data_IF_793007141736
#
_entry.id   IF_793007141736
#
_cell.length_a   1.000
_cell.length_b   1.000
_cell.length_c   1.000
_cell.angle_alpha   90.00
_cell.angle_beta   90.00
_cell.angle_gamma   90.00
#
_symmetry.space_group_name_H-M   'P 1'
#
loop_
_entity.id
_entity.type
_entity.pdbx_description
1 polymer ?
#
# COMPACT_ATOMS: atom_id res chain seq x y z
N UNK A 1 22.90 3.65 -8.27
CA UNK A 1 22.93 2.01 -8.30
C UNK A 1 20.93 1.86 -9.05
N UNK A 2 20.95 0.77 -8.92
CA UNK A 2 19.57 0.07 -9.63
C UNK A 2 18.74 -0.46 -8.80
N UNK A 3 17.51 -0.46 -9.24
CA UNK A 3 16.24 -1.12 -7.83
C UNK A 3 15.53 -1.58 -9.01
N UNK A 4 14.40 -2.07 -8.65
CA UNK A 4 13.04 -2.84 -9.18
C UNK A 4 11.97 -2.98 -8.32
N UNK A 5 10.87 -2.37 -8.91
CA UNK A 5 9.91 -2.32 -7.74
C UNK A 5 8.82 -3.26 -8.28
N UNK A 6 8.50 -4.32 -7.59
CA UNK A 6 7.36 -5.23 -8.21
C UNK A 6 5.95 -4.56 -7.85
N UNK A 7 5.15 -4.18 -9.10
CA UNK A 7 4.27 -3.31 -8.80
C UNK A 7 3.22 -4.26 -9.78
N UNK A 8 3.19 -5.32 -10.78
CA UNK A 8 2.17 -5.74 -11.47
C UNK A 8 1.14 -6.37 -10.92
N UNK A 9 0.78 -6.78 -9.39
CA UNK A 9 -0.01 -7.18 -8.78
C UNK A 9 -2.03 -6.77 -8.54
N UNK A 10 -3.00 -7.73 -9.12
CA UNK A 10 -4.34 -7.31 -8.80
C UNK A 10 -4.73 -6.72 -7.45
N UNK A 11 -3.86 -6.76 -6.23
CA UNK A 11 -4.34 -6.50 -4.78
C UNK A 11 -5.55 -7.04 -4.48
N UNK A 12 -6.33 -8.04 -4.86
CA UNK A 12 -7.63 -8.62 -4.60
C UNK A 12 -8.15 -8.03 -2.91
N UNK A 13 -7.15 -8.74 -2.64
CA UNK A 13 -7.16 -8.99 -0.92
C UNK A 13 -7.43 -7.85 -0.28
N UNK A 14 -7.32 -6.56 -1.05
CA UNK A 14 -7.79 -4.98 -0.60
C UNK A 14 -8.37 -4.50 -1.29
N UNK A 15 -9.30 -5.39 -2.08
CA UNK A 15 -10.60 -4.68 -2.40
C UNK A 15 -12.04 -4.41 -1.23
N UNK A 16 -12.51 -3.24 -1.52
CA UNK A 16 -12.38 -2.30 -2.47
C UNK A 16 -11.15 -1.06 -2.57
N UNK A 17 -10.91 -1.00 -1.98
CA UNK A 17 -9.35 0.16 -2.40
C UNK A 17 -9.02 -0.34 -3.65
N UNK A 18 -8.37 -1.09 -4.48
CA UNK A 18 -7.48 -1.69 -5.52
C UNK A 18 -8.73 -1.93 -6.33
N UNK A 19 -9.87 -1.06 -6.56
CA UNK A 19 -10.76 -1.62 -7.86
C UNK A 19 -10.91 -0.45 -8.67
N UNK A 20 -10.45 0.75 -8.03
CA UNK A 20 -10.07 1.84 -8.85
C UNK A 20 -8.57 2.40 -9.01
N UNK A 21 -7.74 2.12 -8.03
CA UNK A 21 -6.44 2.12 -7.62
C UNK A 21 -5.64 0.99 -7.61
N UNK A 22 -4.30 0.92 -8.08
CA UNK A 22 -3.16 -0.30 -8.09
C UNK A 22 -2.58 -0.21 -6.96
N UNK A 23 -2.53 -1.36 -6.34
CA UNK A 23 -2.05 -1.22 -5.10
C UNK A 23 -0.79 -0.47 -4.44
N UNK A 24 -0.03 -0.45 -4.93
CA UNK A 24 0.86 0.76 -4.87
C UNK A 24 0.62 2.07 -4.82
N UNK A 25 -0.49 2.33 -5.36
CA UNK A 25 -1.03 3.47 -5.44
C UNK A 25 -1.79 3.71 -4.44
N UNK A 26 -2.15 2.89 -3.25
CA UNK A 26 -3.29 3.03 -2.25
C UNK A 26 -2.45 4.10 -1.30
N UNK A 27 -2.65 5.42 -0.91
CA UNK A 27 -2.40 6.44 -0.11
C UNK A 27 -2.25 5.73 1.15
N UNK A 28 -1.38 6.02 1.99
CA UNK A 28 -1.35 6.35 3.50
C UNK A 28 -1.12 7.55 3.64
N UNK A 29 -2.63 7.90 4.27
CA UNK A 29 -2.74 9.50 4.67
C UNK A 29 -3.23 9.98 3.18
N UNK A 30 -2.06 10.68 2.74
CA UNK A 30 -1.78 11.61 1.76
C UNK A 30 -0.82 11.01 0.20
N UNK A 31 0.07 10.11 0.64
CA UNK A 31 0.77 9.73 -0.04
C UNK A 31 0.97 8.39 -0.35
N UNK A 32 1.00 7.88 -1.64
CA UNK A 32 1.09 6.34 -2.77
C UNK A 32 2.01 5.62 -1.93
N UNK A 33 2.02 4.59 -1.64
CA UNK A 33 2.81 3.92 -0.67
C UNK A 33 4.40 3.42 -1.44
N UNK A 34 3.98 3.52 -2.41
CA UNK A 34 5.10 3.23 -3.70
C UNK A 34 5.85 4.62 -3.78
N UNK A 35 5.74 5.42 -3.76
CA UNK A 35 6.29 7.28 -3.34
C UNK A 35 7.09 6.98 -2.40
N UNK A 36 6.52 6.26 -1.39
CA UNK A 36 7.45 6.23 -0.26
C UNK A 36 8.43 5.37 -0.07
N UNK A 37 8.31 4.28 -1.14
CA UNK A 37 9.33 3.31 -1.38
C UNK A 37 10.09 4.32 -2.46
N UNK A 38 10.17 4.81 -3.11
CA UNK A 38 10.88 5.77 -3.94
C UNK A 38 11.70 6.87 -3.25
N UNK A 39 10.89 7.51 -2.58
CA UNK A 39 12.17 7.97 -1.54
C UNK A 39 13.39 6.91 -1.02
N UNK A 40 12.74 6.00 -0.29
CA UNK A 40 13.45 4.96 0.70
C UNK A 40 14.57 4.96 -0.16
N UNK A 41 14.52 4.09 -1.36
CA UNK A 41 15.67 4.08 -2.23
C UNK A 41 16.48 4.86 -2.52
N UNK A 42 15.69 6.22 -3.10
CA UNK A 42 16.90 7.01 -3.67
C UNK A 42 17.59 7.65 -2.04
N UNK A 43 16.87 7.58 -1.04
CA UNK A 43 17.99 7.92 0.22
C UNK A 43 19.15 6.96 0.10
N UNK A 44 19.15 5.85 -0.25
CA UNK A 44 20.35 4.96 -0.30
C UNK A 44 20.83 4.99 -1.20
N UNK A 45 20.80 5.74 -2.36
CA UNK A 45 21.32 5.73 -3.36
C UNK A 45 20.92 4.88 -4.77
N UNK A 46 19.77 4.72 -4.39
CA UNK A 46 19.33 3.79 -6.00
C UNK A 46 18.74 4.67 -6.57
N UNK A 47 19.13 5.25 -7.87
CA UNK A 47 18.73 6.43 -8.79
C UNK A 47 18.05 5.89 -9.77
N UNK A 48 17.89 4.80 -10.04
CA UNK A 48 17.68 4.10 -11.45
C UNK A 48 16.70 2.92 -10.90
N UNK A 49 15.46 3.03 -11.56
CA UNK A 49 13.96 2.50 -11.07
C UNK A 49 13.74 1.51 -12.12
N UNK A 50 13.51 0.31 -11.90
CA UNK A 50 12.35 -0.12 -12.82
C UNK A 50 11.55 -0.56 -12.24
N UNK A 51 10.44 -0.28 -13.20
CA UNK A 51 9.20 -0.63 -12.23
C UNK A 51 8.11 -1.78 -13.14
N UNK A 52 7.91 -2.91 -12.60
CA UNK A 52 7.10 -4.21 -13.49
C UNK A 52 5.70 -3.45 -13.28
N UNK A 53 4.80 -3.17 -14.41
CA UNK A 53 3.79 -3.20 -14.48
C UNK A 53 2.09 -3.80 -14.77
N UNK A 54 1.30 -3.68 -13.88
CA UNK A 54 0.05 -4.90 -14.83
C UNK A 54 -1.25 -3.81 -14.67
N UNK A 55 -1.36 -4.38 -13.72
CA UNK A 55 -3.09 -3.87 -13.35
C UNK A 55 -3.11 -2.23 -12.84
N UNK A 56 -4.11 -1.85 -14.17
CA UNK A 56 -4.11 0.02 -14.02
C UNK A 56 -2.91 1.18 -14.20
N UNK A 57 -1.82 0.01 -14.83
CA UNK A 57 -0.42 0.82 -14.98
C UNK A 57 -0.69 1.97 -15.45
N UNK A 58 -1.22 2.74 -15.87
CA UNK A 58 -1.31 4.01 -16.94
C UNK A 58 -1.92 4.62 -15.02
N UNK A 59 -1.82 4.26 -14.32
CA UNK A 59 -2.10 5.57 -13.19
C UNK A 59 -0.93 5.63 -12.53
N UNK A 60 0.04 4.60 -12.41
CA UNK A 60 1.58 4.23 -11.93
C UNK A 60 2.43 4.83 -13.00
N UNK A 61 2.50 4.71 -14.12
CA UNK A 61 3.40 5.32 -15.32
C UNK A 61 2.58 7.07 -15.10
N UNK A 62 1.47 7.82 -15.15
CA UNK A 62 1.44 9.04 -15.31
C UNK A 62 1.68 9.30 -14.09
N UNK A 63 1.78 8.65 -13.20
CA UNK A 63 2.05 9.34 -11.48
C UNK A 63 3.49 9.64 -11.44
N UNK A 64 4.26 8.95 -11.84
CA UNK A 64 5.71 8.85 -11.17
C UNK A 64 6.35 9.44 -12.31
N UNK A 65 5.63 9.31 -13.80
CA UNK A 65 6.31 9.48 -15.18
C UNK A 65 8.22 8.91 -15.50
N UNK A 66 9.23 9.77 -15.78
CA UNK A 66 10.31 9.03 -15.76
C UNK A 66 10.91 9.44 -14.22
N UNK A 67 10.46 9.96 -13.39
CA UNK A 67 11.16 9.85 -11.76
C UNK A 67 11.93 11.34 -11.49
N UNK A 68 11.98 12.34 -12.55
CA UNK A 68 12.52 13.55 -12.33
C UNK A 68 11.93 13.99 -10.86
N UNK A 69 11.27 14.49 -11.00
CA UNK A 69 10.32 15.20 -10.04
C UNK A 69 10.42 14.61 -8.02
N UNK A 70 10.72 12.92 -8.49
CA UNK A 70 10.47 12.31 -7.22
C UNK A 70 12.47 12.12 -6.89
N UNK A 71 13.71 12.90 -7.96
CA UNK A 71 14.96 12.70 -7.76
C UNK A 71 15.75 11.74 -7.99
N UNK A 72 15.10 10.72 -8.72
CA UNK A 72 15.41 9.53 -9.65
C UNK A 72 14.92 9.28 -10.90
N UNK A 73 15.50 8.45 -11.21
CA UNK A 73 15.07 7.81 -13.45
C UNK A 73 14.26 6.63 -13.16
N UNK A 74 12.93 6.45 -13.78
CA UNK A 74 12.19 5.46 -14.07
C UNK A 74 11.89 5.18 -15.69
N UNK A 75 11.72 3.69 -15.18
CA UNK A 75 11.35 2.78 -16.62
C UNK A 75 10.21 1.91 -16.05
N UNK A 76 9.45 1.58 -17.40
CA UNK A 76 8.50 0.50 -16.83
C UNK A 76 8.65 -0.69 -17.58
N UNK A 77 7.90 -1.75 -17.03
CA UNK A 77 7.54 -3.27 -17.65
C UNK A 77 6.56 -3.72 -17.81
N UNK A 78 6.10 -3.47 -18.63
CA UNK A 78 4.32 -3.84 -18.74
C UNK A 78 4.31 -5.39 -18.76
N UNK A 79 3.55 -6.30 -17.89
CA UNK A 79 3.18 -7.39 -18.12
C UNK A 79 2.12 -7.82 -18.61
N UNK A 80 2.18 -7.66 -20.21
CA UNK A 80 0.84 -8.23 -20.64
C UNK A 80 1.38 -7.93 -22.37
N UNK A 81 -0.08 -7.53 -22.81
CA UNK A 81 -0.01 -7.61 -24.09
C UNK A 81 -1.22 -6.25 -24.57
N UNK A 82 -1.13 -6.07 -25.94
CA UNK A 82 -1.93 -4.95 -26.46
C UNK A 82 -2.87 -5.59 -27.32
N UNK A 83 -4.24 -6.00 -26.90
CA UNK A 83 -5.06 -6.46 -28.35
C UNK A 83 -6.09 -5.84 -28.49
N UNK A 84 -6.07 -5.64 -29.70
CA UNK A 84 -7.40 -4.41 -30.09
C UNK A 84 -7.51 -3.15 -29.57
N UNK A 85 -6.71 -2.42 -29.01
CA UNK A 85 -6.13 -1.09 -28.34
C UNK A 85 -6.40 -1.49 -26.80
N UNK A 86 -6.67 -2.60 -26.39
CA UNK A 86 -6.46 -2.98 -24.97
C UNK A 86 -5.58 -3.44 -24.08
N UNK A 87 -5.00 -2.94 -23.08
CA UNK A 87 -3.96 -3.47 -22.64
C UNK A 87 -4.46 -4.97 -21.41
N UNK A 88 -4.19 -6.08 -22.00
CA UNK A 88 -4.68 -7.06 -21.47
C UNK A 88 -3.21 -7.12 -20.70
N UNK A 89 -3.83 -8.11 -19.41
CA UNK A 89 -2.29 -8.15 -17.99
C UNK A 89 -2.45 -9.51 -18.52
N UNK A 90 -1.00 -9.92 -18.50
CA UNK A 90 -0.40 -11.52 -18.49
C UNK A 90 0.72 -11.68 -17.74
N UNK A 91 0.26 -12.04 -16.27
CA UNK A 91 1.67 -12.11 -15.34
C UNK A 91 2.43 -13.39 -15.78
N UNK A 92 3.61 -12.80 -15.61
CA UNK A 92 4.75 -13.46 -15.85
C UNK A 92 5.48 -14.41 -14.51
N UNK A 93 5.18 -13.39 -12.98
CA UNK A 93 5.63 -13.82 -11.89
C UNK A 93 6.62 -12.87 -11.79
N UNK A 94 7.25 -12.70 -10.58
CA UNK A 94 8.40 -11.91 -10.20
C UNK A 94 9.53 -12.30 -10.50
N UNK A 95 9.86 -13.26 -10.50
CA UNK A 95 11.50 -13.37 -10.89
C UNK A 95 11.50 -13.69 -12.39
N UNK A 96 10.44 -13.96 -13.31
CA UNK A 96 10.03 -14.15 -14.59
C UNK A 96 9.65 -12.42 -15.33
N UNK A 97 9.36 -11.65 -14.57
CA UNK A 97 9.82 -9.90 -14.63
C UNK A 97 10.90 -9.75 -14.69
N UNK A 98 11.81 -9.87 -13.94
CA UNK A 98 13.23 -9.48 -13.44
C UNK A 98 14.16 -10.40 -15.26
N UNK A 99 13.64 -11.71 -15.45
CA UNK A 99 14.22 -12.16 -17.04
C UNK A 99 13.47 -11.34 -17.87
N UNK A 100 12.54 -11.11 -17.72
CA UNK A 100 11.72 -10.58 -19.02
C UNK A 100 12.75 -9.19 -19.36
N UNK A 101 13.06 -8.11 -18.56
CA UNK A 101 13.53 -6.79 -18.57
C UNK A 101 14.94 -7.22 -18.41
N UNK A 102 15.66 -8.07 -17.99
CA UNK A 102 17.32 -8.17 -18.42
C UNK A 102 16.85 -9.03 -19.71
N UNK A 103 16.72 -9.91 -20.16
CA UNK A 103 16.11 -10.09 -21.98
C UNK A 103 15.97 -9.12 -22.43
N UNK A 104 15.68 -7.83 -22.23
CA UNK A 104 15.27 -7.00 -23.32
C UNK A 104 16.18 -5.54 -23.65
N UNK A 105 16.41 -5.53 -22.24
CA UNK A 105 17.03 -4.30 -22.04
C UNK A 105 18.85 -4.35 -21.22
N UNK A 106 18.99 -5.71 -20.53
CA UNK A 106 20.31 -5.62 -19.88
C UNK A 106 20.47 -4.92 -18.67
N UNK A 107 18.97 -4.05 -18.27
CA UNK A 107 19.11 -3.41 -17.55
C UNK A 107 19.94 -3.62 -15.89
N UNK A 108 20.02 -4.79 -15.78
CA UNK A 108 20.66 -5.25 -14.29
C UNK A 108 21.95 -5.67 -14.84
N UNK A 109 23.22 -4.97 -14.36
CA UNK A 109 24.47 -4.64 -14.25
C UNK A 109 25.36 -4.95 -13.89
N UNK A 110 24.74 -4.87 -12.61
CA UNK A 110 25.61 -4.65 -10.80
C UNK A 110 24.84 -5.12 -10.35
N UNK A 111 25.04 -5.27 -8.83
CA UNK A 111 23.89 -5.57 -7.64
C UNK A 111 23.00 -4.69 -7.55
N UNK A 112 21.73 -5.61 -7.43
CA UNK A 112 20.76 -4.37 -7.39
C UNK A 112 19.66 -4.74 -6.57
N UNK A 113 19.01 -3.92 -6.09
CA UNK A 113 17.63 -4.16 -4.94
C UNK A 113 16.47 -4.21 -5.69
N UNK A 114 15.43 -5.48 -5.21
CA UNK A 114 14.11 -5.68 -5.44
C UNK A 114 13.40 -5.61 -3.97
N UNK A 115 12.30 -5.21 -4.79
CA UNK A 115 11.25 -4.52 -3.71
C UNK A 115 9.80 -4.59 -3.90
N UNK A 116 9.07 -5.16 -3.23
CA UNK A 116 7.27 -5.06 -3.09
C UNK A 116 6.94 -3.83 -3.35
N UNK A 117 6.11 -3.49 -3.95
CA UNK A 117 5.96 -2.01 -4.10
C UNK A 117 4.72 -1.79 -3.61
N UNK A 118 4.21 -2.86 -2.29
CA UNK A 118 3.18 -2.55 -1.67
C UNK A 118 3.50 -2.37 -0.23
N UNK A 119 4.63 -2.46 0.35
CA UNK A 119 5.01 -2.07 1.67
C UNK A 119 5.87 -1.14 1.67
N UNK A 120 5.58 -0.45 2.87
CA UNK A 120 6.59 0.30 3.73
C UNK A 120 7.52 -0.05 4.65
N UNK A 121 8.34 0.36 4.33
CA UNK A 121 9.98 -0.16 4.65
C UNK A 121 10.89 1.24 5.09
N UNK A 122 11.74 0.61 6.22
CA UNK A 122 12.81 1.71 6.91
C UNK A 122 14.17 1.16 7.11
N UNK A 123 14.28 -0.31 6.40
CA UNK A 123 15.60 -1.17 6.11
C UNK A 123 16.58 -0.20 5.41
N UNK A 124 17.80 -0.56 6.18
CA UNK A 124 19.31 0.04 5.90
C UNK A 124 19.69 -0.61 4.61
N UNK A 125 19.37 -0.33 3.41
CA UNK A 125 19.38 -0.63 2.25
C UNK A 125 20.84 -0.73 1.76
N UNK A 126 21.88 0.46 2.36
CA UNK A 126 23.35 0.80 2.67
C UNK A 126 24.11 -0.38 2.82
N UNK A 127 23.30 -1.28 4.34
CA UNK A 127 24.60 -2.03 5.37
C UNK A 127 23.86 -3.22 4.76
N UNK A 128 22.70 -3.51 4.14
CA UNK A 128 22.66 -4.61 3.50
C UNK A 128 23.00 -4.88 1.84
N UNK A 129 23.73 -3.92 1.37
CA UNK A 129 24.25 -4.30 0.25
C UNK A 129 25.76 -4.26 0.52
N UNK A 130 26.02 -3.68 1.74
CA UNK A 130 27.65 -4.05 2.27
C UNK A 130 27.77 -5.64 2.73
N UNK A 131 26.17 -5.96 3.38
CA UNK A 131 26.26 -7.41 3.44
C UNK A 131 26.63 -8.08 2.39
N UNK A 132 25.76 -7.95 1.73
CA UNK A 132 25.82 -8.95 0.29
C UNK A 132 27.12 -8.93 -0.45
N UNK A 133 27.45 -7.80 -0.56
CA UNK A 133 28.95 -8.24 -1.49
C UNK A 133 30.30 -9.11 -0.52
N UNK A 134 30.10 -8.60 0.77
CA UNK A 134 30.90 -9.08 1.40
C UNK A 134 30.97 -10.65 1.90
N UNK A 135 29.63 -10.96 1.80
CA UNK A 135 29.19 -12.59 1.38
C UNK A 135 29.54 -13.09 -0.06
N UNK A 136 29.68 -12.43 -0.92
CA UNK A 136 29.84 -12.47 -2.35
C UNK A 136 28.46 -13.51 -2.95
N UNK A 137 27.25 -13.30 -2.08
CA UNK A 137 26.07 -13.52 -2.70
C UNK A 137 25.35 -13.32 -4.13
N UNK A 138 24.62 -14.25 -4.44
CA UNK A 138 24.07 -14.11 -5.58
C UNK A 138 22.83 -13.68 -5.64
N UNK A 139 22.17 -14.28 -4.24
CA UNK A 139 21.27 -13.10 -3.69
C UNK A 139 21.18 -13.11 -2.15
N UNK A 140 20.76 -12.00 -1.90
CA UNK A 140 20.26 -12.11 -0.02
C UNK A 140 19.16 -11.10 -0.08
N UNK A 141 18.60 -12.13 0.96
CA UNK A 141 17.32 -11.60 1.51
C UNK A 141 17.10 -11.17 2.66
N UNK A 142 16.63 -9.67 2.78
CA UNK A 142 16.13 -9.48 4.04
C UNK A 142 14.95 -9.76 4.79
N UNK A 143 15.06 -10.93 6.39
CA UNK A 143 14.34 -11.01 6.98
C UNK A 143 14.24 -10.65 8.12
N UNK A 144 12.88 -10.87 8.67
CA UNK A 144 12.81 -10.41 10.15
C UNK A 144 11.92 -11.84 10.70
N UNK A 145 12.07 -11.48 12.11
CA UNK A 145 11.26 -12.25 13.27
C UNK A 145 9.84 -12.03 12.92
N UNK A 146 9.05 -13.05 12.99
CA UNK A 146 7.43 -12.98 12.96
C UNK A 146 6.84 -13.78 13.69
N UNK A 147 5.95 -13.78 14.99
CA UNK A 147 4.99 -14.14 15.59
C UNK A 147 4.52 -15.89 14.68
N UNK A 148 4.58 -17.29 15.54
CA UNK A 148 3.88 -18.60 14.32
C UNK A 148 2.75 -18.06 13.55
N UNK A 149 2.09 -17.52 14.14
CA UNK A 149 0.56 -16.94 13.43
C UNK A 149 0.46 -16.35 12.68
N UNK A 150 1.61 -15.27 11.74
CA UNK A 150 1.07 -14.67 11.16
C UNK A 150 2.38 -15.46 10.01
N UNK A 151 3.35 -16.44 10.08
CA UNK A 151 3.77 -16.95 9.37
C UNK A 151 3.86 -17.53 7.97
N UNK A 152 2.38 -18.27 8.42
CA UNK A 152 1.69 -18.91 7.07
C UNK A 152 1.32 -17.90 5.53
N UNK A 153 1.61 -16.38 6.12
CA UNK A 153 1.53 -15.84 4.87
C UNK A 153 2.51 -15.11 4.40
N UNK A 154 3.93 -15.94 4.42
CA UNK A 154 4.83 -15.51 4.34
C UNK A 154 5.52 -16.31 3.86
N UNK A 155 6.79 -16.19 2.80
CA UNK A 155 8.39 -17.08 3.05
C UNK A 155 9.07 -17.36 4.29
N UNK A 156 9.46 -18.25 4.32
CA UNK A 156 10.46 -18.31 5.51
C UNK A 156 11.55 -19.19 5.13
N UNK A 157 12.66 -18.80 6.14
CA UNK A 157 13.89 -19.23 5.34
C UNK A 157 14.46 -19.62 7.07
N UNK A 158 15.55 -20.94 6.72
CA UNK A 158 16.10 -21.26 7.45
C UNK A 158 17.92 -21.28 7.78
N UNK A 159 18.23 -20.43 8.31
CA UNK A 159 19.74 -19.90 7.77
C UNK A 159 20.96 -21.14 8.64
N UNK A 160 21.71 -21.41 8.28
CA UNK A 160 22.77 -22.08 8.44
C UNK A 160 24.19 -21.54 8.88
N UNK A 161 25.55 -21.61 9.40
CA UNK A 161 26.49 -20.61 9.39
C UNK A 161 26.31 -19.56 8.42
N UNK A 162 27.36 -18.47 8.87
CA UNK A 162 27.56 -17.36 8.41
C UNK A 162 26.43 -16.95 8.06
N UNK A 163 25.16 -17.18 7.94
CA UNK A 163 23.59 -16.48 7.58
C UNK A 163 23.01 -17.29 6.55
N UNK A 164 23.45 -18.37 5.70
CA UNK A 164 23.30 -18.78 4.33
C UNK A 164 22.12 -19.38 4.87
N UNK A 165 21.09 -19.20 3.72
CA UNK A 165 19.88 -19.88 3.72
C UNK A 165 20.16 -21.43 3.39
N UNK A 166 19.82 -22.20 3.74
CA UNK A 166 19.50 -23.64 3.78
C UNK A 166 18.43 -24.31 2.94
N UNK A 167 17.29 -23.73 3.50
CA UNK A 167 15.86 -24.07 3.11
C UNK A 167 14.86 -22.68 2.91
N UNK A 168 14.19 -22.78 2.25
CA UNK A 168 13.33 -21.71 1.87
C UNK A 168 12.15 -22.61 1.73
N UNK A 169 11.12 -22.16 2.55
CA UNK A 169 9.20 -22.36 2.73
C UNK A 169 8.59 -21.49 2.19
N UNK A 170 8.12 -21.22 1.67
CA UNK A 170 6.62 -20.38 0.81
C UNK A 170 5.87 -20.75 1.32
N UNK A 171 5.05 -19.58 1.97
CA UNK A 171 3.44 -19.97 2.73
C UNK A 171 3.13 -21.16 3.51
N UNK A 172 4.22 -21.78 5.00
CA UNK A 172 3.70 -23.02 5.32
C UNK A 172 2.64 -23.21 5.66
N UNK A 173 2.27 -24.25 6.12
CA UNK A 173 0.72 -25.05 6.87
C UNK A 173 0.83 -24.54 8.01
N UNK A 174 0.09 -24.07 8.94
CA UNK A 174 0.05 -23.69 9.97
C UNK A 174 0.90 -24.70 11.22
N UNK A 175 1.73 -24.57 12.20
CA UNK A 175 2.40 -25.71 12.59
C UNK A 175 3.35 -26.48 11.78
N UNK A 176 3.12 -26.07 10.68
CA UNK A 176 5.10 -26.99 9.64
C UNK A 176 5.88 -25.67 9.36
N UNK A 177 5.95 -24.54 9.77
CA UNK A 177 7.06 -23.79 9.93
C UNK A 177 8.47 -23.99 9.97
N UNK A 178 9.38 -24.11 9.78
CA UNK A 178 10.38 -24.55 9.76
C UNK A 178 11.46 -23.63 10.59
N UNK A 179 11.34 -21.87 10.31
CA UNK A 179 12.12 -21.13 11.42
C UNK A 179 10.77 -20.27 11.80
N UNK A 180 11.08 -18.72 12.30
CA UNK A 180 10.58 -17.57 12.62
C UNK A 180 11.14 -16.59 11.84
N UNK A 181 11.32 -16.87 10.82
CA UNK A 181 12.44 -16.02 10.01
C UNK A 181 11.78 -15.62 9.04
N UNK A 182 10.54 -14.80 8.43
CA UNK A 182 10.10 -14.06 7.53
C UNK A 182 10.68 -13.46 6.02
N UNK A 183 10.40 -14.05 5.12
CA UNK A 183 10.57 -13.08 4.41
C UNK A 183 10.02 -11.93 4.08
N UNK A 184 10.65 -10.83 3.81
CA UNK A 184 10.16 -9.74 3.77
C UNK A 184 9.25 -9.10 2.47
N UNK A 185 10.41 -9.37 1.49
CA UNK A 185 10.04 -9.32 -0.12
C UNK A 185 11.20 -8.24 -0.48
N UNK A 186 12.06 -8.07 -0.22
CA UNK A 186 13.64 -7.35 -0.16
C UNK A 186 14.45 -8.07 -0.56
N UNK A 187 14.99 -7.74 -1.27
CA UNK A 187 16.20 -8.95 -2.03
C UNK A 187 17.35 -7.75 -2.39
N UNK A 188 18.59 -8.33 -3.08
CA UNK A 188 19.74 -7.93 -3.45
C UNK A 188 19.97 -8.92 -4.23
N UNK A 189 19.71 -8.78 -5.25
CA UNK A 189 20.73 -9.95 -6.31
C UNK A 189 21.72 -9.23 -7.06
N UNK A 190 22.93 -10.07 -7.00
CA UNK A 190 24.18 -9.91 -8.75
C UNK A 190 23.29 -10.27 -9.79
N UNK A 191 23.76 -9.98 -10.57
CA UNK A 191 23.02 -10.47 -12.31
C UNK A 191 23.65 -12.05 -12.50
N UNK A 192 24.30 -12.67 -11.87
CA UNK A 192 24.62 -14.16 -11.80
C UNK A 192 22.97 -14.64 -11.67
N UNK A 193 22.50 -14.28 -10.75
CA UNK A 193 20.88 -14.67 -10.76
C UNK A 193 19.94 -15.49 -12.11
N UNK A 194 20.09 -14.26 -12.73
CA UNK A 194 19.71 -14.54 -14.33
C UNK A 194 19.78 -15.87 -14.84
N UNK A 195 20.97 -16.31 -14.62
CA UNK A 195 21.14 -18.03 -14.74
C UNK A 195 20.08 -19.31 -14.26
N UNK A 196 19.85 -18.87 -13.37
CA UNK A 196 18.83 -19.28 -12.58
C UNK A 196 17.48 -19.39 -13.04
N UNK A 197 17.38 -18.21 -13.96
CA UNK A 197 15.64 -17.87 -13.99
C UNK A 197 15.09 -18.29 -15.73
N UNK A 198 14.74 -19.30 -15.98
CA UNK A 198 14.33 -19.73 -16.99
C UNK A 198 13.69 -18.23 -17.65
N UNK A 199 14.03 -18.49 -19.16
CA UNK A 199 13.31 -17.53 -20.00
C UNK A 199 12.10 -17.58 -20.18
N UNK A 200 11.32 -16.50 -20.49
CA UNK A 200 9.91 -17.05 -21.38
C UNK A 200 8.97 -18.10 -20.57
N UNK A 201 9.22 -18.04 -19.34
CA UNK A 201 8.40 -19.31 -17.87
C UNK A 201 7.90 -18.03 -16.86
N UNK A 202 6.73 -18.26 -16.62
CA UNK A 202 5.97 -17.96 -15.53
C UNK A 202 7.13 -18.61 -14.50
N UNK A 203 7.60 -17.42 -13.67
CA UNK A 203 8.64 -17.72 -12.67
C UNK A 203 8.39 -16.88 -11.43
N UNK A 204 8.38 -17.67 -10.06
CA UNK A 204 7.97 -16.45 -9.12
C UNK A 204 9.27 -16.46 -8.23
N UNK A 205 9.69 -15.54 -7.32
CA UNK A 205 11.17 -15.15 -6.38
C UNK A 205 10.79 -16.57 -5.37
N UNK A 206 9.82 -16.30 -4.18
CA UNK A 206 9.19 -16.88 -3.19
C UNK A 206 9.00 -18.47 -3.60
N UNK A 207 8.45 -18.89 -4.50
CA UNK A 207 7.97 -20.25 -4.43
C UNK A 207 8.87 -21.19 -5.35
N UNK A 208 9.66 -20.33 -6.12
CA UNK A 208 10.35 -21.06 -7.09
C UNK A 208 11.70 -20.98 -7.27
N UNK A 209 12.34 -19.64 -7.28
CA UNK A 209 13.63 -19.13 -7.33
C UNK A 209 14.43 -19.34 -6.27
N UNK A 210 13.96 -19.21 -4.61
CA UNK A 210 14.67 -18.90 -3.46
C UNK A 210 14.55 -20.35 -3.33
N UNK A 211 13.61 -21.14 -3.13
CA UNK A 211 13.73 -23.11 -3.07
C UNK A 211 14.54 -23.33 -3.89
N UNK A 212 14.89 -23.49 -5.13
CA UNK A 212 15.69 -23.72 -6.24
C UNK A 212 17.28 -23.51 -5.97
N UNK A 213 17.01 -22.14 -5.55
CA UNK A 213 18.39 -22.07 -4.82
C UNK A 213 19.39 -22.61 -3.51
N UNK A 214 18.23 -22.32 -2.79
CA UNK A 214 18.46 -23.14 -1.24
C UNK A 214 19.01 -24.85 -2.13
N UNK A 215 18.24 -25.10 -2.37
CA UNK A 215 18.07 -26.66 -2.38
C UNK A 215 19.81 -27.30 -3.76
N UNK A 216 19.95 -26.24 -4.21
CA UNK A 216 21.52 -26.26 -5.21
C UNK A 216 22.51 -25.81 -4.40
N UNK A 217 22.56 -25.18 -3.09
CA UNK A 217 23.74 -24.64 -2.16
C UNK A 217 24.12 -23.82 -2.61
N UNK A 218 23.37 -22.81 -3.46
CA UNK A 218 24.01 -21.94 -4.10
C UNK A 218 24.14 -20.35 -3.07
N UNK A 219 25.11 -19.32 -2.99
CA UNK A 219 25.65 -18.60 -2.39
C UNK A 219 24.76 -17.97 -2.44
N UNK A 220 23.75 -18.09 -1.38
CA UNK A 220 22.14 -17.34 -0.87
C UNK A 220 22.18 -16.82 0.47
N UNK A 221 22.35 -15.80 1.36
CA UNK A 221 22.37 -15.43 2.44
C UNK A 221 21.12 -14.97 2.84
N UNK A 222 20.84 -15.04 4.48
CA UNK A 222 19.56 -14.08 5.05
C UNK A 222 20.36 -12.85 5.58
N UNK A 223 19.56 -12.01 5.79
CA UNK A 223 20.17 -10.82 6.92
C UNK A 223 18.84 -10.15 7.62
N UNK A 224 18.99 -10.24 9.11
CA UNK A 224 17.98 -10.01 10.17
C UNK A 224 18.30 -8.30 10.76
N UNK A 225 18.05 -7.39 10.20
CA UNK A 225 18.26 -6.46 10.33
C UNK A 225 16.79 -5.93 11.48
N UNK A 226 17.19 -4.77 12.42
CA UNK A 226 15.83 -4.10 12.94
C UNK A 226 15.52 -3.27 11.56
N UNK A 227 14.20 -3.47 11.83
CA UNK A 227 13.39 -2.20 10.71
C UNK A 227 12.01 -2.59 10.86
N UNK A 228 11.41 -1.56 10.50
CA UNK A 228 9.91 -1.67 10.28
C UNK A 228 9.32 -2.10 9.27
N UNK A 229 8.55 -3.03 9.08
CA UNK A 229 7.99 -3.25 7.64
C UNK A 229 6.53 -3.61 7.80
N UNK A 230 5.39 -2.67 7.05
CA UNK A 230 4.16 -2.79 6.47
C UNK A 230 3.72 -2.87 5.15
N UNK A 231 3.24 -4.57 5.55
CA UNK A 231 2.79 -5.26 4.52
C UNK A 231 1.04 -4.63 4.05
N UNK A 232 1.03 -4.13 3.39
CA UNK A 232 -0.51 -3.79 2.88
C UNK A 232 -1.50 -4.63 2.32
N UNK A 233 -1.31 -6.03 3.18
CA UNK A 233 -1.70 -7.25 2.70
C UNK A 233 -3.49 -7.56 2.89
N UNK A 234 -4.24 -6.63 3.75
CA UNK A 234 -5.90 -6.63 3.95
C UNK A 234 -6.15 -5.51 4.17
N UNK A 235 -6.96 -4.67 4.40
CA UNK A 235 -7.64 -3.73 4.84
C UNK A 235 -7.67 -3.43 6.41
N UNK A 236 -7.11 -4.81 7.04
CA UNK A 236 -7.02 -4.61 8.59
C UNK A 236 -5.67 -3.64 8.62
N UNK A 237 -4.80 -4.14 7.37
CA UNK A 237 -3.21 -3.61 7.94
C UNK A 237 -3.63 -2.00 7.27
N UNK A 238 -3.94 -2.12 5.84
CA UNK A 238 -4.04 -0.62 5.54
C UNK A 238 -4.80 0.05 6.94
N UNK A 239 -6.09 -0.42 7.38
CA UNK A 239 -6.13 0.63 8.33
C UNK A 239 -5.44 0.83 9.72
N UNK A 240 -5.07 -0.11 10.43
CA UNK A 240 -3.90 0.21 10.87
C UNK A 240 -2.97 1.06 10.80
N UNK A 241 -2.07 0.76 9.66
CA UNK A 241 -0.63 1.65 8.70
C UNK A 241 -1.25 3.28 8.98
N UNK A 242 -1.92 3.28 8.66
CA UNK A 242 -2.74 4.68 8.51
C UNK A 242 -3.04 5.62 9.71
N UNK A 243 -3.73 4.68 10.86
CA UNK A 243 -4.18 5.18 12.13
C UNK A 243 -2.19 4.84 12.64
N UNK A 244 -1.53 4.66 12.66
CA UNK A 244 -0.37 4.44 13.07
C UNK A 244 0.37 5.72 12.26
N UNK A 245 0.66 5.88 11.00
CA UNK A 245 0.98 6.71 10.39
C UNK A 245 0.57 8.60 10.94
N UNK A 246 -0.76 8.24 11.51
CA UNK A 246 -1.37 9.67 12.32
C UNK A 246 -0.57 10.15 13.55
N UNK A 247 -0.41 8.90 14.36
CA UNK A 247 0.29 9.29 15.80
C UNK A 247 2.00 9.09 15.42
N UNK A 248 2.31 9.34 14.30
CA UNK A 248 3.58 9.35 14.55
C UNK A 248 4.31 7.58 14.61
N UNK A 249 3.58 6.60 15.08
CA UNK A 249 4.13 5.32 15.26
C UNK A 249 4.53 4.98 13.94
N UNK A 250 4.38 5.06 12.60
CA UNK A 250 4.80 4.29 11.12
C UNK A 250 6.22 5.63 10.48
N UNK A 251 7.35 4.54 10.62
CA UNK A 251 8.96 5.12 10.03
C UNK A 251 7.86 5.80 8.18
N UNK A 252 9.19 6.61 8.07
CA UNK A 252 9.68 8.15 8.80
C UNK A 252 8.14 8.41 7.54
N UNK A 253 7.15 8.83 8.64
CA UNK A 253 6.34 9.59 8.15
C UNK A 253 6.01 11.33 8.49
N UNK A 254 5.81 12.07 7.26
CA UNK A 254 6.04 13.69 7.71
C UNK A 254 4.08 14.26 7.50
N UNK A 255 3.71 14.72 8.05
CA UNK A 255 2.06 15.19 7.64
C UNK A 255 2.66 16.18 7.40
N UNK A 256 2.07 16.58 5.68
CA UNK A 256 2.03 18.04 5.08
C UNK A 256 1.01 19.03 5.65
N UNK A 257 1.46 20.37 5.24
CA UNK A 257 0.37 20.97 5.32
C UNK A 257 0.75 21.82 7.25
N UNK A 258 -0.34 23.13 7.39
CA UNK A 258 -0.44 23.90 8.39
C UNK A 258 -0.95 23.06 9.78
N UNK A 259 -0.26 23.39 10.54
CA UNK A 259 -1.00 23.23 11.79
C UNK A 259 -1.16 24.11 12.90
N UNK A 260 -3.12 24.71 12.62
CA UNK A 260 -3.02 25.62 13.23
C UNK A 260 -3.43 25.48 14.71
N UNK A 261 -3.52 23.97 15.33
CA UNK A 261 -3.68 23.36 16.07
C UNK A 261 -3.06 22.11 16.89
N UNK A 262 -2.34 22.25 17.97
CA UNK A 262 -1.84 21.07 18.25
C UNK A 262 -2.60 19.40 17.64
N UNK A 263 -1.86 18.74 17.01
CA UNK A 263 -2.37 17.43 16.21
C UNK A 263 -3.48 17.80 15.26
N UNK A 264 -3.75 18.91 14.82
CA UNK A 264 -4.64 19.32 13.61
C UNK A 264 -3.88 19.70 12.35
N UNK A 265 -3.38 18.51 11.46
CA UNK A 265 -3.10 19.45 10.04
C UNK A 265 -3.58 19.67 9.10
N UNK A 266 -3.60 20.75 8.48
CA UNK A 266 -4.48 21.16 7.23
C UNK A 266 -3.99 21.69 6.07
N UNK A 267 -4.23 21.20 4.43
CA UNK A 267 -3.64 21.39 3.62
C UNK A 267 -4.31 22.27 2.98
N UNK A 268 -3.61 22.87 1.86
CA UNK A 268 -4.02 24.16 1.12
C UNK A 268 -5.74 23.89 0.98
N UNK A 269 -6.34 25.73 0.68
CA UNK A 269 -7.66 25.51 0.17
C UNK A 269 -8.66 24.65 1.02
N UNK A 270 -8.30 24.42 2.25
CA UNK A 270 -9.61 23.72 3.16
C UNK A 270 -10.53 24.96 3.65
N UNK A 271 -12.02 24.23 3.86
CA UNK A 271 -12.63 25.10 4.49
C UNK A 271 -13.02 24.40 5.71
N UNK A 272 -12.74 25.36 6.31
CA UNK A 272 -13.07 24.97 7.87
C UNK A 272 -13.78 26.29 8.80
N UNK A 273 -14.10 26.02 9.97
CA UNK A 273 -14.25 27.18 10.99
C UNK A 273 -14.02 25.92 12.33
N UNK A 274 -12.69 25.66 12.61
CA UNK A 274 -12.38 25.05 14.08
C UNK A 274 -12.91 25.60 15.15
N UNK A 275 -13.25 26.65 15.21
CA UNK A 275 -14.25 26.84 16.63
C UNK A 275 -15.92 26.94 16.58
N UNK A 276 -16.27 26.21 15.42
CA UNK A 276 -17.50 25.98 15.08
C UNK A 276 -18.05 24.26 15.26
N UNK A 277 -16.50 23.55 14.92
CA UNK A 277 -16.69 21.96 15.16
C UNK A 277 -15.94 21.55 16.45
N UNK A 278 -16.56 20.40 17.00
CA UNK A 278 -15.84 19.66 17.91
C UNK A 278 -14.83 18.71 17.20
N UNK A 279 -13.64 19.26 17.50
CA UNK A 279 -12.60 18.89 16.56
C UNK A 279 -11.41 18.03 17.73
N UNK A 280 -10.71 16.79 17.54
CA UNK A 280 -9.69 16.45 18.79
C UNK A 280 -8.78 15.68 17.82
N UNK A 281 -7.47 15.97 18.05
CA UNK A 281 -6.03 14.92 17.65
C UNK A 281 -6.01 13.94 17.70
N UNK A 282 -5.22 12.83 16.34
CA UNK A 282 -4.37 13.54 15.61
C UNK A 282 -6.00 13.16 14.37
N UNK A 283 -5.61 14.85 13.85
CA UNK A 283 -6.60 14.92 12.65
C UNK A 283 -5.66 15.51 11.46
N UNK A 284 -5.48 14.83 10.26
CA UNK A 284 -4.73 15.34 8.58
C UNK A 284 -6.58 15.90 8.04
N UNK A 285 -6.47 16.86 7.51
CA UNK A 285 -7.38 17.29 6.34
C UNK A 285 -6.64 17.73 5.27
N UNK A 286 -7.24 16.97 4.02
CA UNK A 286 -6.11 17.57 2.85
C UNK A 286 -7.06 18.33 1.95
N UNK A 287 -6.32 18.83 0.72
CA UNK A 287 -6.61 19.66 0.42
C UNK A 287 -7.80 20.39 -0.36
N UNK A 288 -8.49 21.29 -0.49
CA UNK A 288 -9.85 21.23 -0.74
C UNK A 288 -11.01 21.02 0.05
N UNK A 289 -10.44 20.42 0.74
CA UNK A 289 -11.80 19.41 1.95
C UNK A 289 -12.49 20.49 2.38
N UNK A 290 -13.72 20.28 2.72
CA UNK A 290 -14.81 21.10 3.26
C UNK A 290 -15.58 20.57 4.58
N UNK A 291 -15.61 21.17 5.26
CA UNK A 291 -16.26 20.59 6.62
C UNK A 291 -16.86 21.85 7.42
N UNK A 292 -18.40 21.72 7.27
CA UNK A 292 -19.49 22.55 7.94
C UNK A 292 -19.83 22.55 9.29
N UNK A 293 -20.05 23.51 9.44
CA UNK A 293 -20.47 23.76 11.16
C UNK A 293 -20.85 21.94 11.69
N UNK A 294 -20.75 22.37 13.42
CA UNK A 294 -21.48 21.79 13.70
C UNK A 294 -21.37 20.01 13.99
N UNK A 295 -20.40 19.76 13.21
CA UNK A 295 -19.63 18.82 12.79
C UNK A 295 -18.96 18.02 14.11
N UNK A 296 -18.39 16.69 14.88
CA UNK A 296 -17.74 16.14 15.50
C UNK A 296 -16.32 15.36 14.86
N UNK A 297 -15.55 15.12 14.85
CA UNK A 297 -14.14 14.74 14.65
C UNK A 297 -13.09 14.37 15.94
N UNK A 298 -13.35 13.17 15.65
CA UNK A 298 -12.09 12.66 17.04
C UNK A 298 -11.03 12.13 16.32
N UNK A 299 -9.93 11.88 16.94
CA UNK A 299 -8.43 11.59 15.83
C UNK A 299 -8.48 10.41 16.40
N UNK A 300 -7.86 8.86 16.02
CA UNK A 300 -6.92 9.48 14.54
C UNK A 300 -7.96 9.55 13.49
N UNK A 301 -7.71 10.76 12.80
CA UNK A 301 -8.48 10.67 11.49
C UNK A 301 -8.15 11.06 10.46
N UNK A 302 -8.29 10.78 9.35
CA UNK A 302 -8.01 11.15 7.73
C UNK A 302 -9.38 11.77 7.09
N UNK A 303 -9.18 12.87 6.43
CA UNK A 303 -9.83 13.64 5.59
C UNK A 303 -9.38 13.98 4.42
N UNK A 304 -9.65 12.89 3.19
CA UNK A 304 -9.41 13.26 1.84
C UNK A 304 -9.45 14.74 1.44
N UNK A 305 -8.96 14.75 0.40
CA UNK A 305 -8.72 15.53 -0.47
C UNK A 305 -9.96 15.97 -1.38
N UNK A 306 -10.64 17.29 -1.74
CA UNK A 306 -12.13 17.56 -1.76
C UNK A 306 -13.04 16.69 -1.36
N UNK A 307 -12.91 16.09 -0.41
CA UNK A 307 -14.19 15.69 0.94
C UNK A 307 -15.03 16.58 1.60
N UNK A 308 -16.34 16.41 1.35
CA UNK A 308 -17.35 17.33 2.10
C UNK A 308 -18.20 16.28 3.33
N UNK A 309 -17.61 17.32 4.08
CA UNK A 309 -18.68 16.83 5.45
C UNK A 309 -19.62 17.59 5.90
N UNK A 310 -20.80 17.18 5.62
CA UNK A 310 -21.99 17.91 6.02
C UNK A 310 -22.34 17.76 7.60
N UNK A 311 -22.51 19.30 7.81
CA UNK A 311 -23.26 19.90 9.28
C UNK A 311 -23.92 18.47 9.97
N UNK A 312 -23.48 18.19 11.15
CA UNK A 312 -23.88 17.39 11.84
C UNK A 312 -23.36 15.97 12.51
N UNK A 313 -22.01 15.79 11.06
CA UNK A 313 -21.70 14.78 11.00
C UNK A 313 -20.59 13.98 12.15
N UNK A 314 -20.29 13.13 12.11
CA UNK A 314 -19.93 12.55 13.47
C UNK A 314 -18.90 11.26 13.13
N UNK A 315 -16.96 11.87 12.99
CA UNK A 315 -16.42 10.89 12.68
C UNK A 315 -15.01 10.80 14.09
N UNK A 316 -14.66 9.59 14.06
CA UNK A 316 -14.02 8.63 14.91
C UNK A 316 -13.53 7.74 14.44
N UNK A 317 -11.71 7.77 14.77
CA UNK A 317 -10.75 6.99 14.37
C UNK A 317 -10.87 6.38 13.21
N UNK A 318 -11.50 7.50 12.07
CA UNK A 318 -12.07 7.28 10.73
C UNK A 318 -11.00 7.56 9.58
N UNK A 319 -10.98 6.90 8.40
CA UNK A 319 -10.27 7.26 7.41
C UNK A 319 -11.72 7.94 6.46
N UNK A 320 -11.69 9.18 5.94
CA UNK A 320 -12.79 9.40 4.87
C UNK A 320 -11.36 9.55 2.98
N UNK A 321 -12.07 9.14 2.59
CA UNK A 321 -11.39 9.13 1.25
C UNK A 321 -11.32 10.45 0.14
N UNK A 322 -10.52 10.51 -0.62
CA UNK A 322 -10.87 11.73 -1.30
C UNK A 322 -11.77 11.54 -1.96
N UNK A 323 -12.21 12.97 -2.36
CA UNK A 323 -13.80 12.99 -3.38
C UNK A 323 -15.16 12.48 -2.52
N UNK A 324 -15.42 12.02 -1.18
CA UNK A 324 -16.17 11.38 -0.24
C UNK A 324 -16.90 12.51 0.27
N UNK A 325 -18.25 12.11 0.04
CA UNK A 325 -19.26 13.09 0.83
C UNK A 325 -19.86 12.46 1.37
N UNK A 326 -19.78 12.86 3.11
CA UNK A 326 -20.51 12.22 4.50
C UNK A 326 -21.82 13.42 5.20
N UNK A 327 -22.98 12.34 5.31
CA UNK A 327 -23.99 13.12 5.14
C UNK A 327 -23.88 13.66 6.83
N UNK A 328 -24.93 14.79 6.75
CA UNK A 328 -24.74 15.10 8.48
C UNK A 328 -25.66 14.28 9.58
N UNK A 329 -26.06 13.58 9.28
CA UNK A 329 -26.33 11.94 9.97
C UNK A 329 -25.57 11.06 10.32
N UNK A 330 -24.32 11.24 9.23
CA UNK A 330 -23.31 9.93 9.44
C UNK A 330 -22.43 9.75 10.91
N UNK A 331 -22.48 8.66 11.38
CA UNK A 331 -21.36 8.36 12.57
C UNK A 331 -20.76 7.14 12.26
N UNK A 332 -19.97 7.76 12.20
CA UNK A 332 -18.38 6.20 11.73
C UNK A 332 -17.71 6.70 12.79
N UNK A 333 -17.04 5.44 13.25
CA UNK A 333 -16.25 4.97 14.31
C UNK A 333 -15.64 3.88 13.56
N UNK A 334 -14.01 4.08 13.65
CA UNK A 334 -12.81 2.86 12.73
C UNK A 334 -13.77 2.70 11.35
N UNK A 335 -14.29 3.54 10.87
CA UNK A 335 -14.44 2.93 9.41
C UNK A 335 -13.76 3.76 8.07
N UNK A 336 -13.25 3.17 7.00
CA UNK A 336 -12.88 3.47 5.73
C UNK A 336 -14.03 3.95 4.99
N UNK A 337 -14.32 5.15 4.64
CA UNK A 337 -15.54 5.94 3.62
C UNK A 337 -14.57 6.16 2.77
N UNK A 338 -14.97 5.50 1.75
CA UNK A 338 -15.01 5.94 -0.03
C UNK A 338 -16.14 6.64 -0.62
N UNK A 339 -16.10 7.27 -1.43
CA UNK A 339 -17.19 7.47 -2.48
C UNK A 339 -18.29 6.56 -2.76
N UNK A 340 -18.07 5.57 -2.61
CA UNK A 340 -18.85 4.01 -3.30
C UNK A 340 -18.70 3.51 -2.43
N UNK A 341 -18.09 2.96 -0.90
CA UNK A 341 -17.47 1.96 -0.30
C UNK A 341 -17.93 2.32 1.15
N UNK A 342 -18.31 1.51 1.66
CA UNK A 342 -17.40 2.01 3.29
C UNK A 342 -17.10 0.90 3.89
N UNK A 343 -16.12 0.40 4.62
CA UNK A 343 -15.29 -0.93 5.08
C UNK A 343 -15.27 -0.63 6.76
N UNK A 344 -15.46 -2.02 7.44
CA UNK A 344 -14.59 -2.13 8.92
C UNK A 344 -12.87 -2.71 8.90
N UNK A 345 -12.38 -2.63 9.64
CA UNK A 345 -11.26 -2.93 9.64
C UNK A 345 -11.16 -4.24 10.08
N UNK A 346 -12.06 -5.17 10.32
CA UNK A 346 -12.57 -6.69 10.21
C UNK A 346 -12.93 -7.27 8.93
N UNK A 347 -12.71 -6.13 7.83
CA UNK A 347 -13.33 -6.49 6.47
C UNK A 347 -14.49 -6.36 5.91
N UNK A 348 -15.26 -6.51 7.10
CA UNK A 348 -16.70 -6.48 6.48
C UNK A 348 -17.18 -4.85 5.60
N UNK A 349 -17.60 -4.98 4.21
CA UNK A 349 -17.51 -4.40 3.14
C UNK A 349 -18.94 -3.89 2.92
N UNK A 350 -19.40 -2.91 2.78
CA UNK A 350 -20.72 -2.43 2.37
C UNK A 350 -20.74 -1.63 1.01
N UNK A 351 -20.75 -2.23 0.19
CA UNK A 351 -20.81 -1.57 -1.38
C UNK A 351 -22.49 -0.15 -1.06
N UNK A 352 -21.58 1.02 -1.76
CA UNK A 352 -22.75 1.79 -1.81
C UNK A 352 -23.45 1.64 -3.21
N UNK A 353 -22.77 0.80 -4.34
CA UNK A 353 -23.59 0.99 -5.54
C UNK A 353 -24.72 -0.21 -5.61
N UNK A 354 -24.57 -1.15 -4.43
CA UNK A 354 -25.31 -2.47 -4.23
C UNK A 354 -26.69 -2.13 -3.37
N UNK A 355 -26.74 -1.15 -2.41
CA UNK A 355 -27.12 -0.88 -1.46
C UNK A 355 -27.49 0.94 -1.29
N UNK A 356 -28.93 0.77 -1.04
CA UNK A 356 -29.33 2.05 -0.93
C UNK A 356 -29.06 2.84 0.46
N UNK A 357 -27.82 2.74 0.50
CA UNK A 357 -27.19 3.70 1.85
C UNK A 357 -26.12 5.08 1.44
N UNK A 358 -26.68 5.25 -0.12
CA UNK A 358 -26.28 6.16 -0.81
C UNK A 358 -26.17 7.68 -0.29
N UNK A 359 -26.82 7.58 0.63
CA UNK A 359 -27.61 9.08 1.74
C UNK A 359 -26.54 8.89 3.17
N UNK A 360 -25.78 7.76 2.83
CA UNK A 360 -24.79 8.13 4.30
C UNK A 360 -23.13 8.40 3.71
N UNK A 361 -22.83 8.13 2.36
CA UNK A 361 -21.86 8.29 2.05
C UNK A 361 -22.50 8.45 0.28
N UNK A 362 -21.68 9.57 -0.56
CA UNK A 362 -21.76 9.41 -1.72
C UNK A 362 -20.54 10.14 -3.05
N UNK A 363 -20.29 10.28 -3.80
CA UNK A 363 -19.35 10.94 -4.35
C UNK A 363 -19.51 12.59 -4.33
N UNK A 364 -18.88 13.04 -3.85
CA UNK A 364 -18.33 14.49 -3.64
C UNK A 364 -18.55 15.02 -5.18
N UNK A 365 -18.37 14.60 -5.50
CA UNK A 365 -18.58 15.41 -7.83
C UNK A 365 -19.78 15.22 -8.25
N UNK A 366 -20.77 14.58 -7.52
CA UNK A 366 -21.98 14.06 -7.94
C UNK A 366 -23.00 15.25 -7.73
N UNK A 367 -23.76 15.37 -9.01
CA UNK A 367 -24.73 16.53 -8.59
C UNK A 367 -25.96 16.63 -7.26
N UNK A 368 -25.78 17.70 -6.60
CA UNK A 368 -26.38 17.36 -5.64
C UNK A 368 -27.73 17.72 -5.33
N UNK A 369 -28.50 17.50 -6.82
CA UNK A 369 -29.70 17.17 -6.89
C UNK A 369 -30.55 16.09 -6.90
N UNK A 370 -29.54 15.34 -6.93
CA UNK A 370 -29.95 13.93 -7.05
C UNK A 370 -29.90 13.22 -5.36
N UNK A 371 -29.16 14.28 -4.89
CA UNK A 371 -28.86 13.36 -3.28
C UNK A 371 -29.79 13.92 -2.43
N UNK A 372 -30.40 14.84 -2.91
CA UNK A 372 -32.13 15.60 -2.18
C UNK A 372 -32.94 14.77 -2.48
N UNK A 373 -33.50 14.42 -3.21
CA UNK A 373 -34.72 13.56 -3.56
C UNK A 373 -34.49 12.53 -2.31
N UNK A 374 -33.16 11.32 -2.48
CA UNK A 374 -32.94 10.73 -1.39
C UNK A 374 -33.27 11.12 -0.04
N UNK A 375 -32.77 12.12 0.07
CA UNK A 375 -32.58 12.62 1.58
C UNK A 375 -33.87 13.28 2.24
N UNK A 376 -35.07 13.20 1.21
CA UNK A 376 -36.34 13.63 1.85
C UNK A 376 -37.10 12.59 1.91
N UNK A 377 -36.84 11.28 1.26
CA UNK A 377 -37.43 9.72 1.47
C UNK A 377 -36.76 9.44 2.40
N UNK A 378 -35.60 9.68 3.03
CA UNK A 378 -35.36 9.13 4.57
C UNK A 378 -35.60 9.74 5.39
N UNK A 379 -35.61 11.46 5.51
CA UNK A 379 -36.47 11.83 6.53
C UNK A 379 -38.01 11.43 6.59
N UNK A 380 -38.64 11.02 5.39
CA UNK A 380 -39.87 10.22 5.85
C UNK A 380 -39.80 9.03 6.28
N UNK A 381 -38.84 8.35 6.17
CA UNK A 381 -38.90 6.69 6.61
C UNK A 381 -37.83 6.78 7.74
N UNK A 382 -37.20 7.57 8.25
CA UNK A 382 -36.14 7.78 9.76
C UNK A 382 -36.92 7.93 11.08
N UNK A 383 -38.16 8.30 10.55
CA UNK A 383 -39.39 8.29 11.95
C UNK A 383 -39.79 7.01 12.31
N UNK A 384 -39.21 5.93 11.68
CA UNK A 384 -39.56 4.49 11.88
C UNK A 384 -38.52 3.50 11.85
N UNK A 385 -37.37 3.91 11.59
CA UNK A 385 -36.26 2.75 11.91
C UNK A 385 -36.20 2.62 13.80
N UNK A 386 -35.95 1.42 14.15
CA UNK A 386 -36.21 0.80 15.61
C UNK A 386 -34.89 1.10 16.09
N UNK A 387 -33.96 1.24 16.59
CA UNK A 387 -32.35 1.60 17.23
C UNK A 387 -31.42 0.34 17.13
N UNK A 388 -32.17 -1.03 16.58
CA UNK A 388 -31.41 -1.82 16.58
C UNK A 388 -30.13 -2.06 15.48
N UNK A 389 -30.46 -0.94 14.63
CA UNK A 389 -29.53 -0.60 13.25
C UNK A 389 -27.98 0.21 13.83
N UNK A 390 -27.79 0.24 15.18
CA UNK A 390 -26.52 1.29 15.58
C UNK A 390 -26.32 0.70 16.77
N UNK A 391 -26.20 -0.96 16.98
CA UNK A 391 -25.25 -1.61 17.84
C UNK A 391 -24.16 -2.16 17.08
#
# INVERSE_FOLDING_TARGET
MKAMILAAGRGTRVRPLTETLPKPMVPIVHKPVMEMLVEHLRNHGFGQIMVNTSYLAPQIENYFRDGHQFGVRMAYSFEGMIKNGELIDQPVGSAGALQKIQCHSGFFDDAFVVVCGDAIVDLDLTRMLAFHRSRKSIATVALKKMPKRELVNYGVAVLGDKDQILKFQEKPAAGTELSDLANSGIYIFSPEIFEWIPKNTVYDIGSQLLPQLAAAGAPIHGIELPFNWFDIGRLRDYYRVVMDALRGEAPPYELPGEQPRAGIWVGPNVRVNLERIRIQGPVFIAGSASIEDDCEIIGPVVIGANAVIESGARIKASVIMDHTRVSGIAAYDRKVVGPNFCFDPDGTVLDGNHTDISWLFSDARSPVAALNDDQELIKNHSLRASPALYA
#
